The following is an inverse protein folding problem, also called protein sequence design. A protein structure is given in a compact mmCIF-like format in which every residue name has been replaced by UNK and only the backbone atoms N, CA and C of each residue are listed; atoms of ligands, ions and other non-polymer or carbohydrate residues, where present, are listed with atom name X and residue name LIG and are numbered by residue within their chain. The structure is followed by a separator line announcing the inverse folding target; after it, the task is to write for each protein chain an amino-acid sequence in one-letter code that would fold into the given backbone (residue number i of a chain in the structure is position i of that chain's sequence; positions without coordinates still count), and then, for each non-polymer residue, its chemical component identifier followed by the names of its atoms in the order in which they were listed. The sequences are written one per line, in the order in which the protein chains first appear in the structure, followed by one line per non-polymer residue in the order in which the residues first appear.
data_IF_571877232085
#
_entry.id   IF_571877232085
#
_cell.length_a   1.000
_cell.length_b   1.000
_cell.length_c   1.000
_cell.angle_alpha   90.00
_cell.angle_beta   90.00
_cell.angle_gamma   90.00
#
_symmetry.space_group_name_H-M   'P 1'
#
loop_
_entity.id
_entity.type
_entity.pdbx_description
1 polymer ?
#
# COMPACT_ATOMS: atom_id res chain seq x y z
N UNK A 1 -74.16 21.09 -22.39
CA UNK A 1 -73.92 19.95 -21.88
C UNK A 1 -72.90 18.88 -22.75
N UNK A 2 -71.33 19.42 -22.91
CA UNK A 2 -70.29 18.54 -23.66
C UNK A 2 -69.61 18.56 -23.15
N UNK A 3 -69.43 18.35 -21.43
CA UNK A 3 -68.25 18.14 -20.76
C UNK A 3 -67.50 16.55 -20.44
N UNK A 4 -67.92 15.67 -20.45
CA UNK A 4 -67.54 14.29 -20.41
C UNK A 4 -66.13 13.71 -21.32
N UNK A 5 -66.91 14.07 -23.36
CA UNK A 5 -66.01 13.92 -23.92
C UNK A 5 -64.81 14.65 -24.16
N UNK A 6 -64.53 15.31 -23.37
CA UNK A 6 -63.07 16.33 -23.52
C UNK A 6 -62.37 15.66 -22.20
N UNK A 7 -62.87 15.46 -21.08
CA UNK A 7 -62.43 14.58 -19.86
C UNK A 7 -61.67 13.12 -20.54
N UNK A 8 -62.34 12.21 -21.02
CA UNK A 8 -62.15 11.09 -22.19
C UNK A 8 -61.16 11.15 -22.68
N UNK A 9 -60.64 12.36 -23.50
CA UNK A 9 -59.88 12.35 -24.32
C UNK A 9 -58.29 12.86 -23.40
N UNK A 10 -58.56 13.81 -22.60
CA UNK A 10 -57.77 14.54 -22.03
C UNK A 10 -56.99 13.26 -20.73
N UNK A 11 -57.36 12.13 -20.36
CA UNK A 11 -57.03 10.74 -20.02
C UNK A 11 -56.50 9.57 -20.89
N UNK A 12 -56.23 9.58 -22.16
CA UNK A 12 -55.96 8.39 -23.09
C UNK A 12 -54.20 8.83 -23.24
N UNK A 13 -53.99 10.01 -23.13
CA UNK A 13 -52.69 9.94 -23.39
C UNK A 13 -51.56 9.71 -22.33
N UNK A 14 -51.69 10.23 -20.89
CA UNK A 14 -51.30 10.08 -19.80
C UNK A 14 -51.46 8.48 -19.64
N UNK A 15 -52.44 7.33 -19.74
CA UNK A 15 -52.79 6.54 -19.86
C UNK A 15 -52.03 5.60 -21.08
N UNK A 16 -51.52 6.11 -22.28
CA UNK A 16 -50.82 5.57 -23.47
C UNK A 16 -49.57 5.93 -22.65
N UNK A 17 -48.85 7.14 -22.01
CA UNK A 17 -47.85 7.19 -21.90
C UNK A 17 -47.18 6.24 -20.60
N UNK A 18 -48.11 6.07 -19.87
CA UNK A 18 -47.65 5.13 -18.66
C UNK A 18 -47.35 3.43 -19.11
N UNK A 19 -48.39 3.27 -20.06
CA UNK A 19 -48.32 1.97 -20.56
C UNK A 19 -47.18 1.66 -21.64
N UNK A 20 -46.42 2.53 -22.29
CA UNK A 20 -45.61 3.37 -22.89
C UNK A 20 -44.44 3.34 -22.39
N UNK A 21 -44.42 3.44 -21.16
CA UNK A 21 -43.31 3.38 -20.09
C UNK A 21 -42.85 1.94 -19.44
N UNK A 22 -43.69 1.08 -19.11
CA UNK A 22 -44.20 -0.33 -18.56
C UNK A 22 -43.41 -0.92 -19.69
N UNK A 23 -43.57 -0.87 -21.41
CA UNK A 23 -43.13 -1.46 -22.61
C UNK A 23 -41.75 -1.40 -22.78
N UNK A 24 -41.62 0.36 -22.80
CA UNK A 24 -40.34 0.64 -22.55
C UNK A 24 -39.15 -0.02 -21.40
N UNK A 25 -39.60 0.06 -20.35
CA UNK A 25 -39.24 -0.77 -19.13
C UNK A 25 -39.27 -2.21 -19.36
N UNK A 26 -39.98 -2.92 -19.82
CA UNK A 26 -39.28 -4.23 -20.22
C UNK A 26 -38.22 -4.10 -21.17
N UNK A 27 -38.01 -3.74 -22.05
CA UNK A 27 -37.36 -3.77 -23.23
C UNK A 27 -36.15 -3.52 -22.49
N UNK A 28 -35.91 -2.61 -21.70
CA UNK A 28 -34.51 -2.21 -21.42
C UNK A 28 -34.17 -3.39 -20.41
N UNK A 29 -35.83 -3.48 -19.81
CA UNK A 29 -34.70 -5.23 -18.79
C UNK A 29 -34.22 -5.50 -19.70
N UNK A 30 -35.00 -6.37 -20.71
CA UNK A 30 -34.11 -7.50 -21.58
C UNK A 30 -32.90 -7.10 -22.30
N UNK A 31 -32.88 -5.95 -22.72
CA UNK A 31 -31.68 -5.60 -23.48
C UNK A 31 -30.67 -5.28 -22.62
N UNK A 32 -30.48 -4.69 -21.41
CA UNK A 32 -29.51 -4.57 -20.17
C UNK A 32 -28.83 -6.19 -19.77
N UNK A 33 -30.41 -7.27 -19.88
CA UNK A 33 -30.48 -8.34 -19.31
C UNK A 33 -29.92 -9.32 -20.27
N UNK A 34 -29.33 -9.33 -21.71
CA UNK A 34 -28.77 -9.92 -22.77
C UNK A 34 -27.50 -9.50 -22.47
N UNK A 35 -27.08 -7.95 -22.46
CA UNK A 35 -25.67 -7.08 -22.59
C UNK A 35 -25.18 -7.67 -21.02
N UNK A 36 -25.19 -7.64 -20.16
CA UNK A 36 -24.68 -8.37 -18.77
C UNK A 36 -24.38 -9.60 -19.15
N UNK A 37 -25.29 -10.51 -19.65
CA UNK A 37 -25.49 -12.37 -20.02
C UNK A 37 -24.25 -12.50 -20.70
N UNK A 38 -24.19 -11.28 -21.70
CA UNK A 38 -22.56 -10.88 -22.78
C UNK A 38 -21.49 -10.86 -22.07
N UNK A 39 -21.62 -9.80 -21.25
CA UNK A 39 -20.43 -9.41 -20.30
C UNK A 39 -19.83 -10.78 -19.28
N UNK A 40 -20.92 -10.88 -18.94
CA UNK A 40 -20.84 -12.22 -17.77
C UNK A 40 -19.80 -13.84 -18.12
N UNK A 41 -20.69 -14.31 -19.45
CA UNK A 41 -20.12 -15.50 -20.28
C UNK A 41 -19.00 -15.16 -20.93
N UNK A 42 -18.20 -14.39 -21.14
CA UNK A 42 -16.81 -13.99 -21.24
C UNK A 42 -15.71 -13.97 -19.94
N UNK A 43 -16.00 -13.66 -18.97
CA UNK A 43 -15.73 -13.87 -17.62
C UNK A 43 -15.15 -14.82 -16.46
N UNK A 44 -16.69 -16.16 -17.33
CA UNK A 44 -16.47 -17.10 -16.31
C UNK A 44 -16.97 -17.38 -15.28
N UNK A 45 -17.83 -16.35 -14.28
CA UNK A 45 -18.40 -15.77 -12.79
C UNK A 45 -19.02 -16.93 -12.62
N UNK A 46 -18.97 -17.69 -11.72
CA UNK A 46 -19.74 -18.28 -10.69
C UNK A 46 -21.36 -17.91 -10.10
N UNK A 47 -21.14 -16.52 -9.57
CA UNK A 47 -21.92 -15.81 -9.35
C UNK A 47 -22.94 -15.09 -10.32
N UNK A 48 -22.86 -15.36 -11.17
CA UNK A 48 -23.31 -14.68 -12.94
C UNK A 48 -24.81 -14.16 -12.87
N UNK A 49 -25.58 -15.45 -12.67
CA UNK A 49 -26.78 -15.37 -12.57
C UNK A 49 -27.54 -14.03 -11.60
N UNK A 50 -27.02 -14.08 -10.39
CA UNK A 50 -27.51 -13.47 -8.90
C UNK A 50 -27.12 -12.04 -9.59
N UNK A 51 -26.00 -11.67 -9.84
CA UNK A 51 -25.80 -10.40 -10.37
C UNK A 51 -26.70 -9.63 -11.29
N UNK A 52 -26.34 -10.49 -12.68
CA UNK A 52 -28.07 -10.31 -13.90
C UNK A 52 -29.00 -9.63 -13.23
N UNK A 53 -29.69 -10.72 -12.47
CA UNK A 53 -31.15 -10.62 -11.51
C UNK A 53 -30.87 -8.88 -11.00
N UNK A 54 -29.81 -8.70 -10.44
CA UNK A 54 -29.80 -7.55 -9.42
C UNK A 54 -29.43 -5.89 -10.21
N UNK A 55 -29.35 -6.16 -11.52
CA UNK A 55 -29.05 -4.93 -12.35
C UNK A 55 -29.94 -5.36 -13.83
N UNK A 56 -31.14 -5.86 -13.80
CA UNK A 56 -32.37 -5.93 -14.01
C UNK A 56 -33.43 -5.63 -13.81
N UNK A 57 -33.77 -5.67 -12.50
CA UNK A 57 -34.90 -4.97 -11.75
C UNK A 57 -35.06 -3.91 -11.82
N UNK A 58 -34.39 -2.80 -11.00
CA UNK A 58 -34.08 -1.35 -11.79
C UNK A 58 -34.63 -0.69 -12.28
N UNK A 59 -34.38 -1.04 -13.77
CA UNK A 59 -34.22 -0.06 -14.99
C UNK A 59 -35.95 0.10 -15.12
N UNK A 60 -36.69 -1.50 -14.71
CA UNK A 60 -38.13 -1.75 -14.99
C UNK A 60 -38.69 -0.49 -13.85
N UNK A 61 -38.49 -0.59 -12.47
CA UNK A 61 -38.92 0.14 -11.38
C UNK A 61 -38.47 1.99 -11.87
N UNK A 62 -37.40 2.42 -12.68
CA UNK A 62 -37.47 3.69 -13.25
C UNK A 62 -37.61 4.00 -14.33
N UNK A 63 -38.44 3.18 -15.16
CA UNK A 63 -39.02 3.15 -16.17
C UNK A 63 -40.57 3.39 -16.00
N UNK A 64 -40.97 2.79 -15.10
CA UNK A 64 -42.23 2.70 -14.50
C UNK A 64 -42.57 4.48 -13.99
N UNK A 65 -41.65 4.39 -13.55
CA UNK A 65 -41.61 5.65 -12.26
C UNK A 65 -41.35 7.37 -13.28
N UNK A 66 -40.08 7.20 -14.24
CA UNK A 66 -40.28 7.77 -15.22
C UNK A 66 -41.40 8.29 -16.05
N UNK A 67 -42.07 7.16 -16.41
CA UNK A 67 -43.78 7.25 -16.76
C UNK A 67 -44.33 8.01 -16.13
N UNK A 68 -44.56 7.85 -14.74
CA UNK A 68 -45.76 8.44 -14.02
C UNK A 68 -44.99 9.85 -13.98
N UNK A 69 -44.36 10.15 -13.45
CA UNK A 69 -43.52 11.57 -13.47
C UNK A 69 -44.12 12.67 -15.59
N UNK A 70 -44.09 11.66 -16.19
CA UNK A 70 -44.13 12.40 -17.43
C UNK A 70 -46.20 12.26 -17.63
N UNK A 71 -46.12 11.36 -17.23
CA UNK A 71 -48.23 11.40 -16.94
C UNK A 71 -48.52 12.35 -16.33
N UNK A 72 -48.46 13.06 -15.21
CA UNK A 72 -49.03 13.53 -14.32
C UNK A 72 -48.48 15.18 -14.72
N UNK A 73 -47.29 15.62 -15.14
CA UNK A 73 -47.09 16.92 -16.18
C UNK A 73 -48.24 16.76 -17.02
N UNK A 74 -48.58 15.70 -17.77
CA UNK A 74 -49.52 15.89 -18.89
C UNK A 74 -50.79 16.50 -18.74
N UNK A 75 -51.15 15.13 -17.00
CA UNK A 75 -52.70 15.70 -16.87
C UNK A 75 -52.82 17.04 -16.12
N UNK A 76 -52.22 17.75 -15.71
CA UNK A 76 -52.63 19.22 -15.05
C UNK A 76 -53.66 19.13 -14.46
N UNK A 77 -54.03 18.45 -13.47
CA UNK A 77 -55.60 18.10 -12.97
C UNK A 77 -55.34 19.19 -11.78
N UNK A 78 -54.20 19.23 -11.36
CA UNK A 78 -54.29 19.78 -9.90
C UNK A 78 -52.77 20.85 -9.22
N UNK A 79 -52.65 22.18 -10.57
CA UNK A 79 -51.29 22.91 -9.84
C UNK A 79 -50.89 22.94 -8.54
N UNK A 80 -51.55 23.11 -7.49
CA UNK A 80 -50.95 22.65 -6.11
C UNK A 80 -50.89 21.82 -5.47
N UNK A 81 -50.86 20.71 -6.08
CA UNK A 81 -50.43 19.47 -6.04
C UNK A 81 -49.10 19.06 -6.83
N UNK A 82 -48.51 19.90 -7.10
CA UNK A 82 -47.62 19.53 -7.88
C UNK A 82 -45.93 19.23 -7.26
N UNK A 83 -45.87 20.61 -6.53
CA UNK A 83 -44.73 20.70 -5.35
C UNK A 83 -44.73 19.89 -4.41
N UNK A 84 -45.59 18.93 -4.12
CA UNK A 84 -45.52 17.77 -3.69
C UNK A 84 -45.24 16.37 -3.65
N UNK A 85 -45.78 16.01 -5.39
CA UNK A 85 -45.95 14.93 -6.14
C UNK A 85 -44.42 14.70 -6.82
N UNK A 86 -44.30 16.26 -7.71
CA UNK A 86 -43.09 15.47 -7.91
C UNK A 86 -41.54 15.23 -6.70
N UNK A 87 -41.29 16.05 -5.80
CA UNK A 87 -40.42 15.56 -5.40
C UNK A 87 -40.43 14.22 -4.82
N UNK A 88 -41.76 13.73 -4.31
CA UNK A 88 -42.42 12.48 -3.98
C UNK A 88 -41.75 11.56 -4.77
N UNK A 89 -41.97 11.54 -6.10
CA UNK A 89 -41.52 11.02 -7.02
C UNK A 89 -39.62 11.01 -7.49
N UNK A 90 -39.06 12.29 -7.50
CA UNK A 90 -37.68 12.11 -7.30
C UNK A 90 -37.14 11.63 -6.27
N UNK A 91 -37.27 11.89 -5.10
CA UNK A 91 -37.05 10.81 -3.76
C UNK A 91 -37.48 9.42 -4.22
N UNK A 92 -38.54 9.08 -4.45
CA UNK A 92 -38.68 7.15 -4.58
C UNK A 92 -37.74 6.96 -5.87
N UNK A 93 -37.45 7.66 -6.82
CA UNK A 93 -36.34 7.60 -7.89
C UNK A 93 -34.99 7.59 -7.32
N UNK A 94 -34.53 8.09 -6.35
CA UNK A 94 -32.99 8.69 -5.69
C UNK A 94 -33.41 7.14 -4.91
N UNK A 95 -34.25 6.55 -3.89
CA UNK A 95 -34.05 5.73 -3.49
C UNK A 95 -33.99 4.28 -3.38
N UNK A 96 -34.87 4.22 -5.17
CA UNK A 96 -34.52 2.90 -6.15
C UNK A 96 -33.04 2.74 -6.33
N UNK A 97 -32.40 4.01 -6.84
CA UNK A 97 -31.04 4.53 -7.42
C UNK A 97 -30.05 3.63 -6.19
N UNK A 98 -29.92 4.85 -5.09
CA UNK A 98 -29.31 4.45 -4.05
C UNK A 98 -29.57 2.53 -3.72
N UNK A 99 -30.49 1.97 -3.57
CA UNK A 99 -30.89 0.39 -2.89
C UNK A 99 -30.24 -0.31 -4.16
N UNK A 100 -30.04 0.37 -5.58
CA UNK A 100 -29.57 -0.39 -6.33
C UNK A 100 -27.90 -0.50 -6.29
N UNK A 101 -27.53 0.91 -6.82
CA UNK A 101 -25.84 0.78 -5.76
C UNK A 101 -25.64 0.25 -4.76
N UNK A 102 -26.34 -0.17 -3.65
CA UNK A 102 -25.57 -0.79 -2.62
C UNK A 102 -25.94 -1.81 -2.79
N UNK A 103 -26.67 -2.39 -3.69
CA UNK A 103 -27.16 -4.38 -3.39
C UNK A 103 -25.86 -4.73 -4.48
N UNK A 104 -25.32 -3.16 -5.59
CA UNK A 104 -23.82 -4.08 -6.42
C UNK A 104 -23.12 -3.52 -5.71
N UNK A 105 -22.76 -2.75 -5.00
CA UNK A 105 -21.57 -2.60 -3.63
C UNK A 105 -21.33 -3.90 -3.01
N UNK A 106 -22.28 -4.15 -2.00
CA UNK A 106 -22.50 -5.43 -1.76
C UNK A 106 -21.99 -6.76 -2.21
N UNK A 107 -22.62 -6.68 -3.01
CA UNK A 107 -22.03 -8.15 -3.87
C UNK A 107 -20.91 -8.14 -4.56
N UNK A 108 -19.70 -6.87 -5.22
CA UNK A 108 -18.74 -6.81 -5.37
C UNK A 108 -17.99 -7.32 -3.86
N UNK A 109 -18.30 -6.51 -2.84
CA UNK A 109 -17.53 -6.80 -1.63
C UNK A 109 -17.58 -8.21 -1.04
N UNK A 110 -19.08 -9.03 -1.69
CA UNK A 110 -19.03 -10.80 -1.16
C UNK A 110 -18.60 -11.36 -2.07
N UNK A 111 -18.55 -10.78 -3.24
CA UNK A 111 -17.15 -12.22 -4.43
C UNK A 111 -15.96 -11.94 -3.63
N UNK A 112 -15.67 -11.10 -3.45
CA UNK A 112 -14.00 -10.36 -2.91
C UNK A 112 -13.66 -10.99 -1.20
N UNK A 113 -14.60 -11.23 -0.59
CA UNK A 113 -14.59 -11.89 0.70
C UNK A 113 -15.12 -13.59 0.66
N UNK A 114 -15.44 -14.14 0.27
CA UNK A 114 -15.46 -15.69 -0.11
C UNK A 114 -14.35 -16.73 -0.35
N UNK A 115 -12.96 -15.91 -1.00
CA UNK A 115 -11.71 -16.14 -1.28
C UNK A 115 -10.88 -16.14 0.12
N UNK A 116 -11.07 -15.64 1.12
CA UNK A 116 -10.22 -15.37 2.42
C UNK A 116 -11.17 -15.88 3.65
N UNK A 117 -10.99 -17.37 4.02
CA UNK A 117 -11.30 -17.86 4.56
C UNK A 117 -11.76 -17.53 6.19
N UNK A 118 -11.26 -16.17 6.87
CA UNK A 118 -11.45 -16.10 8.24
C UNK A 118 -11.71 -14.02 8.13
N UNK A 119 -12.50 -13.69 7.70
CA UNK A 119 -13.17 -12.59 7.92
C UNK A 119 -14.65 -11.60 8.54
N UNK A 120 -14.64 -11.56 9.97
CA UNK A 120 -15.95 -11.04 10.49
C UNK A 120 -15.56 -9.19 10.05
N UNK A 121 -14.68 -9.02 8.97
CA UNK A 121 -14.29 -7.40 8.90
C UNK A 121 -15.41 -7.27 7.39
N UNK A 122 -15.70 -8.49 6.58
CA UNK A 122 -16.59 -8.13 5.43
C UNK A 122 -18.17 -7.68 6.05
N UNK A 123 -18.45 -7.87 7.02
CA UNK A 123 -20.17 -7.46 7.26
C UNK A 123 -19.70 -5.93 7.81
N UNK A 124 -18.44 -5.59 8.45
CA UNK A 124 -18.33 -4.38 8.63
C UNK A 124 -18.32 -3.34 7.93
N UNK A 125 -17.50 -3.72 6.66
CA UNK A 125 -17.05 -3.23 5.33
C UNK A 125 -18.49 -2.51 4.74
N UNK A 126 -19.24 -3.88 4.74
CA UNK A 126 -20.11 -4.02 3.75
C UNK A 126 -21.60 -3.05 4.58
N UNK A 127 -21.87 -2.91 5.94
CA UNK A 127 -22.47 -1.59 6.56
C UNK A 127 -22.31 -0.42 6.48
N UNK A 128 -20.34 -0.30 6.55
CA UNK A 128 -20.37 1.50 6.58
C UNK A 128 -21.05 1.58 4.99
N UNK A 129 -20.41 0.85 3.96
CA UNK A 129 -20.94 1.18 2.42
C UNK A 129 -22.22 1.62 2.62
N UNK A 130 -23.49 0.84 3.06
CA UNK A 130 -24.56 0.78 2.60
C UNK A 130 -25.29 2.15 3.61
N UNK A 131 -24.44 2.35 4.83
CA UNK A 131 -24.64 3.53 5.50
C UNK A 131 -24.52 4.62 4.91
N UNK A 132 -23.29 4.67 4.49
CA UNK A 132 -23.11 5.88 3.07
C UNK A 132 -23.86 6.22 1.77
N UNK A 133 -24.44 5.24 1.84
CA UNK A 133 -24.72 5.32 0.33
C UNK A 133 -26.53 6.14 0.89
N UNK A 134 -27.15 5.25 2.12
CA UNK A 134 -28.51 5.99 2.26
C UNK A 134 -28.35 7.05 3.38
N UNK A 135 -26.80 7.87 3.68
CA UNK A 135 -26.89 9.13 3.84
C UNK A 135 -26.75 10.09 2.90
N UNK A 136 -26.11 9.77 2.36
CA UNK A 136 -26.20 10.67 0.44
C UNK A 136 -27.96 10.42 -0.20
N UNK A 137 -28.23 9.52 -0.11
CA UNK A 137 -29.58 9.37 -0.48
C UNK A 137 -30.45 10.34 0.16
N UNK A 138 -30.58 9.73 1.42
CA UNK A 138 -31.62 11.46 2.19
C UNK A 138 -31.20 12.55 1.91
N UNK A 139 -29.50 12.76 2.06
CA UNK A 139 -29.44 14.51 1.66
C UNK A 139 -30.46 14.82 0.19
N UNK A 140 -29.66 13.76 -0.98
CA UNK A 140 -30.61 14.16 -1.92
C UNK A 140 -31.97 14.56 -2.39
N UNK A 141 -32.77 13.43 -1.12
CA UNK A 141 -34.25 13.32 -1.25
C UNK A 141 -34.72 14.35 -0.61
N UNK A 142 -34.15 14.81 0.71
CA UNK A 142 -34.25 16.18 1.13
C UNK A 142 -34.01 17.59 0.29
N UNK A 143 -33.00 17.28 -0.36
CA UNK A 143 -32.91 18.83 -1.21
C UNK A 143 -34.14 18.75 -2.67
N UNK A 144 -34.97 17.47 -2.74
CA UNK A 144 -36.10 17.56 -3.59
C UNK A 144 -37.22 18.39 -2.70
N UNK A 145 -37.25 17.97 -1.65
CA UNK A 145 -38.35 18.76 -0.62
C UNK A 145 -38.11 20.49 -0.66
N UNK A 146 -37.13 20.62 -1.21
CA UNK A 146 -36.37 22.43 -0.89
C UNK A 146 -35.87 23.01 0.43
N UNK A 147 -35.44 21.70 1.21
CA UNK A 147 -35.00 21.82 2.35
C UNK A 147 -33.60 22.12 2.12
N UNK A 148 -33.24 23.67 2.34
CA UNK A 148 -31.39 23.77 2.50
C UNK A 148 -30.59 22.72 2.62
N UNK A 149 -29.92 22.12 1.91
CA UNK A 149 -28.68 20.75 1.97
C UNK A 149 -27.53 21.72 2.61
N UNK A 150 -27.29 22.95 2.48
CA UNK A 150 -25.98 23.88 2.88
C UNK A 150 -25.70 23.20 4.19
N UNK A 151 -26.84 23.26 5.05
CA UNK A 151 -26.10 23.40 6.54
C UNK A 151 -26.36 21.86 6.70
N UNK A 152 -26.94 20.67 6.44
CA UNK A 152 -26.46 19.34 6.15
C UNK A 152 -24.89 18.97 5.62
N UNK A 153 -24.44 19.37 4.80
CA UNK A 153 -23.36 19.59 3.78
C UNK A 153 -22.41 19.63 5.31
N UNK A 154 -22.30 20.74 5.51
CA UNK A 154 -21.62 21.90 6.34
C UNK A 154 -21.52 20.69 7.59
N UNK A 155 -22.77 20.15 8.19
CA UNK A 155 -22.11 19.24 9.46
C UNK A 155 -21.60 17.86 8.99
N UNK A 156 -22.23 17.18 7.87
CA UNK A 156 -21.60 16.44 7.16
C UNK A 156 -19.63 16.70 6.82
N UNK A 157 -19.48 17.55 6.70
CA UNK A 157 -17.99 18.20 6.21
C UNK A 157 -17.21 18.24 7.59
N UNK A 158 -17.80 18.78 8.36
CA UNK A 158 -17.21 18.71 9.91
C UNK A 158 -17.24 17.61 10.82
N UNK A 159 -17.85 16.76 10.38
CA UNK A 159 -18.57 15.09 11.12
C UNK A 159 -17.32 14.67 10.17
N UNK A 160 -17.11 14.50 9.23
CA UNK A 160 -16.66 13.73 7.99
C UNK A 160 -14.95 13.94 8.68
N UNK A 161 -14.10 15.63 8.60
CA UNK A 161 -13.26 15.76 9.04
C UNK A 161 -12.60 15.39 10.71
N UNK A 162 -13.55 15.39 11.35
CA UNK A 162 -13.62 14.84 13.25
C UNK A 162 -13.23 12.83 12.82
N UNK A 163 -13.77 12.63 11.98
CA UNK A 163 -13.61 11.00 11.51
C UNK A 163 -12.28 10.80 10.86
N UNK A 164 -11.78 12.17 9.99
CA UNK A 164 -10.81 11.62 9.08
C UNK A 164 -9.47 12.04 10.23
N UNK A 165 -9.49 12.91 11.36
CA UNK A 165 -8.58 13.04 11.88
C UNK A 165 -9.01 11.71 13.35
N UNK A 166 -9.78 11.01 13.52
CA UNK A 166 -9.79 9.64 14.66
C UNK A 166 -9.33 8.86 13.66
N UNK A 167 -9.18 8.85 12.37
CA UNK A 167 -8.81 7.79 11.80
C UNK A 167 -7.36 7.84 11.00
N UNK A 168 -6.89 8.78 11.02
CA UNK A 168 -5.21 9.20 10.66
C UNK A 168 -4.09 8.48 11.12
N UNK A 169 -4.16 7.62 12.09
CA UNK A 169 -3.16 7.12 12.01
C UNK A 169 -3.61 5.27 11.35
N UNK A 170 -4.78 4.91 11.24
CA UNK A 170 -5.18 4.01 9.82
C UNK A 170 -4.80 4.32 8.34
N UNK A 171 -4.69 5.61 8.18
CA UNK A 171 -5.02 5.43 6.89
C UNK A 171 -3.08 6.27 6.42
N UNK A 172 -2.59 6.83 7.83
CA UNK A 172 -1.06 6.85 7.89
C UNK A 172 -0.22 5.33 7.19
N UNK A 173 -1.03 4.20 8.06
CA UNK A 173 -0.22 2.80 8.17
C UNK A 173 -0.61 2.68 6.47
N UNK A 174 -1.60 2.68 5.90
CA UNK A 174 -2.17 2.59 4.51
C UNK A 174 -1.21 3.18 3.13
N UNK A 175 -1.36 4.24 3.74
CA UNK A 175 -0.32 5.13 2.60
C UNK A 175 1.15 4.60 2.89
N UNK A 176 1.80 4.46 3.99
CA UNK A 176 2.91 4.01 4.38
C UNK A 176 3.42 2.62 3.68
N UNK A 177 2.27 1.73 4.06
CA UNK A 177 2.59 0.42 3.03
C UNK A 177 2.51 0.02 1.90
N UNK A 178 1.75 0.99 0.87
CA UNK A 178 1.50 1.35 -0.34
C UNK A 178 2.89 1.99 -0.69
N UNK A 179 3.69 2.91 -0.21
CA UNK A 179 5.10 3.51 -0.52
C UNK A 179 5.89 3.07 -0.26
N UNK A 180 6.16 1.92 0.42
CA UNK A 180 7.17 0.95 0.79
C UNK A 180 6.97 -0.01 -0.09
N UNK A 181 5.94 -0.74 -0.99
CA UNK A 181 6.08 -1.44 -1.76
C UNK A 181 6.08 -1.17 -3.23
N UNK A 182 6.07 0.55 -3.04
CA UNK A 182 6.09 0.70 -4.35
C UNK A 182 7.75 1.64 -4.85
N UNK A 183 8.36 2.05 -3.75
CA UNK A 183 9.60 2.85 -3.54
C UNK A 183 9.96 1.55 -3.54
N UNK A 184 10.27 0.11 -3.56
CA UNK A 184 10.88 -0.62 -3.54
C UNK A 184 12.33 -1.00 -2.88
N UNK A 185 12.59 -0.17 -1.73
CA UNK A 185 13.84 -0.36 -1.07
C UNK A 185 13.92 -0.86 -0.07
N UNK A 186 12.47 -1.53 0.33
CA UNK A 186 12.40 -2.29 1.49
C UNK A 186 11.51 -3.46 0.88
N UNK A 187 12.31 -4.87 0.65
CA UNK A 187 11.31 -5.72 -0.25
C UNK A 187 11.87 -6.74 0.86
N UNK A 188 10.47 -7.82 0.37
CA UNK A 188 10.50 -9.52 1.28
C UNK A 188 11.85 -9.76 0.61
N UNK A 189 12.89 -10.72 1.94
CA UNK A 189 13.83 -11.66 1.70
C UNK A 189 14.89 -10.27 1.94
N UNK A 190 14.65 -8.76 2.10
CA UNK A 190 15.86 -8.49 2.89
C UNK A 190 16.00 -8.03 4.17
N UNK A 191 17.54 -8.42 4.38
CA UNK A 191 18.02 -8.37 5.59
C UNK A 191 17.93 -6.72 6.13
N UNK A 192 17.24 -5.82 6.79
CA UNK A 192 17.32 -4.79 6.98
C UNK A 192 17.35 -4.40 8.99
N UNK A 193 18.11 -3.58 9.18
CA UNK A 193 18.38 -2.98 10.78
C UNK A 193 17.55 -1.55 10.53
N UNK A 194 17.03 -1.19 11.47
CA UNK A 194 15.81 -0.08 11.82
C UNK A 194 16.67 0.53 13.12
N UNK A 195 16.99 1.65 13.26
CA UNK A 195 16.96 2.63 13.84
C UNK A 195 16.15 4.18 13.98
N UNK A 196 16.04 4.56 15.48
CA UNK A 196 15.31 5.86 15.45
C UNK A 196 13.56 5.38 15.13
N UNK A 197 13.77 3.75 15.25
CA UNK A 197 11.63 3.72 15.05
C UNK A 197 11.22 4.33 16.20
N UNK A 198 9.93 5.12 16.25
CA UNK A 198 9.33 6.05 16.95
C UNK A 198 8.48 4.52 17.69
N UNK A 199 8.78 4.76 19.45
CA UNK A 199 8.53 3.23 20.26
C UNK A 199 8.96 2.16 19.85
N UNK A 200 10.04 1.87 19.38
CA UNK A 200 10.68 0.57 18.94
C UNK A 200 11.90 0.75 19.18
N UNK A 201 12.72 -0.17 19.70
CA UNK A 201 14.42 -0.16 20.33
C UNK A 201 14.32 -0.31 19.05
N UNK A 202 16.35 -0.45 18.97
CA UNK A 202 16.98 -1.19 17.67
C UNK A 202 16.35 -2.12 17.07
N UNK A 203 15.87 -2.85 16.04
CA UNK A 203 15.56 -3.97 15.85
C UNK A 203 15.98 -4.27 14.13
N UNK A 204 16.53 -5.39 14.10
CA UNK A 204 17.20 -6.18 12.44
C UNK A 204 16.50 -7.61 12.34
N UNK A 205 16.66 -7.66 11.07
CA UNK A 205 15.94 -9.25 11.30
C UNK A 205 15.69 -9.13 8.81
N UNK A 206 15.23 -10.12 8.87
CA UNK A 206 14.76 -10.20 7.84
C UNK A 206 13.08 -10.39 6.97
N UNK A 207 12.91 -9.36 6.67
CA UNK A 207 11.48 -8.78 5.79
C UNK A 207 10.99 -10.58 5.55
N UNK A 208 10.13 -10.49 6.08
CA UNK A 208 9.43 -11.92 6.04
C UNK A 208 7.81 -11.29 4.60
N UNK A 209 7.24 -10.28 5.38
CA UNK A 209 5.87 -9.95 4.90
C UNK A 209 5.52 -8.61 4.96
N UNK A 210 4.79 -8.04 4.02
CA UNK A 210 4.21 -6.77 3.88
C UNK A 210 3.02 -6.60 3.40
N UNK A 211 2.41 -6.12 4.60
CA UNK A 211 0.82 -6.20 4.93
C UNK A 211 0.33 -4.82 4.61
N UNK A 212 -0.86 -4.72 4.48
CA UNK A 212 -1.11 -3.42 4.09
C UNK A 212 -1.04 -2.65 5.66
N UNK A 213 -0.99 -2.77 6.57
CA UNK A 213 -0.62 -1.76 7.76
C UNK A 213 0.44 -2.00 8.43
N UNK A 214 0.87 -3.43 8.26
CA UNK A 214 2.10 -3.92 9.13
C UNK A 214 3.23 -4.09 8.29
N UNK A 215 4.78 -4.31 8.26
CA UNK A 215 5.72 -5.05 7.45
C UNK A 215 5.99 -5.74 8.87
N UNK A 216 6.28 -7.13 8.46
CA UNK A 216 6.53 -8.31 9.38
C UNK A 216 8.51 -9.08 9.47
N UNK A 217 9.32 -8.33 10.17
CA UNK A 217 10.51 -8.89 10.57
C UNK A 217 10.49 -10.38 11.35
N UNK A 218 11.86 -10.80 10.53
CA UNK A 218 12.36 -12.28 11.34
C UNK A 218 13.63 -11.78 12.06
N UNK A 219 13.88 -12.10 13.20
CA UNK A 219 15.46 -11.54 13.93
C UNK A 219 16.23 -13.08 13.41
N UNK A 220 17.49 -12.77 13.90
CA UNK A 220 18.34 -14.29 13.58
C UNK A 220 17.75 -14.99 14.78
N UNK A 221 17.35 -14.70 15.90
CA UNK A 221 17.19 -15.41 16.88
C UNK A 221 15.58 -16.39 17.26
N UNK A 222 15.32 -15.99 15.53
CA UNK A 222 13.85 -16.69 15.05
C UNK A 222 12.66 -15.71 15.18
N UNK A 223 12.43 -14.83 16.44
CA UNK A 223 11.52 -13.98 16.95
C UNK A 223 10.85 -12.99 15.82
N UNK A 224 9.73 -12.80 15.99
CA UNK A 224 9.11 -12.34 14.95
C UNK A 224 9.07 -10.65 15.62
N UNK A 225 8.97 -9.57 14.55
CA UNK A 225 8.92 -8.43 14.92
C UNK A 225 7.86 -7.85 14.10
N UNK A 226 6.75 -7.26 14.62
CA UNK A 226 5.81 -6.93 13.81
C UNK A 226 5.55 -5.02 13.84
N UNK A 227 5.99 -4.32 12.91
CA UNK A 227 5.96 -2.91 12.91
C UNK A 227 4.94 -2.27 12.06
N UNK A 228 4.07 -1.55 12.70
CA UNK A 228 2.98 -0.26 11.81
C UNK A 228 3.87 -0.10 10.76
N UNK A 229 3.55 0.05 9.55
CA UNK A 229 4.11 0.27 8.25
C UNK A 229 4.04 2.31 8.38
N UNK A 230 3.58 3.10 9.26
CA UNK A 230 4.05 4.29 9.33
C UNK A 230 5.22 4.40 10.14
N UNK A 231 5.83 3.65 11.50
CA UNK A 231 6.51 3.91 12.25
C UNK A 231 7.84 3.31 11.02
N UNK A 232 7.83 2.64 10.14
CA UNK A 232 8.80 1.89 9.56
C UNK A 232 9.14 2.95 8.46
N UNK A 233 8.74 3.88 7.69
CA UNK A 233 8.00 4.82 7.04
C UNK A 233 9.00 6.24 7.35
N UNK A 234 9.43 6.53 8.54
CA UNK A 234 9.56 7.37 9.35
C UNK A 234 10.91 7.11 10.01
N UNK A 235 11.50 5.64 10.26
CA UNK A 235 12.74 5.18 10.97
C UNK A 235 13.55 5.23 9.92
N UNK A 236 14.81 5.51 10.45
CA UNK A 236 16.03 5.21 9.43
C UNK A 236 16.59 3.70 9.48
N UNK A 237 16.23 3.11 7.78
CA UNK A 237 16.55 2.10 7.66
C UNK A 237 17.48 1.99 6.87
N UNK A 238 18.48 0.30 7.95
CA UNK A 238 20.01 0.00 6.69
C UNK A 238 19.48 -0.97 6.21
N UNK A 239 19.77 -0.93 4.72
CA UNK A 239 18.88 -2.18 4.07
C UNK A 239 20.59 -2.88 3.81
N UNK A 240 20.65 -4.41 4.15
CA UNK A 240 22.17 -4.94 4.15
C UNK A 240 22.27 -5.14 2.43
N UNK A 241 21.44 -5.84 1.58
CA UNK A 241 21.41 -6.24 0.85
C UNK A 241 21.48 -5.47 -0.85
N UNK A 242 21.11 -4.07 -0.70
CA UNK A 242 21.32 -3.09 -1.85
C UNK A 242 21.67 -1.99 -1.66
N UNK A 243 22.58 -1.39 -1.90
CA UNK A 243 22.30 -1.82 -4.06
C UNK A 243 23.40 -2.75 -4.71
N UNK A 244 23.98 -3.43 -4.05
CA UNK A 244 24.87 -5.00 -4.45
C UNK A 244 25.08 -5.37 -3.11
N UNK A 245 25.49 -6.67 -3.43
CA UNK A 245 25.68 -7.45 -2.03
C UNK A 245 27.23 -7.74 -1.84
N UNK A 246 27.97 -7.05 -2.04
CA UNK A 246 29.09 -6.47 -1.85
C UNK A 246 29.30 -5.77 0.16
N UNK A 247 29.49 -6.86 0.95
CA UNK A 247 29.72 -6.78 2.45
C UNK A 247 31.12 -6.19 2.40
N UNK A 248 31.40 -4.77 2.48
CA UNK A 248 32.74 -4.21 2.66
C UNK A 248 33.15 -4.38 3.80
N UNK A 249 34.06 -5.48 4.44
CA UNK A 249 34.79 -5.88 5.56
C UNK A 249 35.83 -5.13 5.83
N UNK A 250 35.97 -4.96 7.58
CA UNK A 250 37.10 -3.68 8.45
C UNK A 250 37.17 -4.05 9.27
N UNK A 251 38.75 -4.46 9.37
CA UNK A 251 39.81 -4.63 10.29
C UNK A 251 40.67 -4.04 10.64
N UNK A 252 41.00 -3.54 11.61
CA UNK A 252 42.32 -2.86 12.59
C UNK A 252 43.38 -3.52 12.54
N UNK A 253 44.67 -3.44 12.45
CA UNK A 253 45.96 -3.91 12.27
C UNK A 253 46.85 -3.39 13.18
N UNK A 254 46.75 -3.83 14.79
CA UNK A 254 48.06 -3.40 14.95
C UNK A 254 49.14 -3.81 15.40
N UNK A 255 50.40 -3.53 14.83
CA UNK A 255 51.54 -3.98 15.24
C UNK A 255 52.35 -2.96 15.98
N UNK A 256 53.71 -3.75 16.73
CA UNK A 256 54.71 -2.82 17.11
C UNK A 256 55.56 -1.99 16.36
N UNK A 257 56.24 -0.95 16.50
CA UNK A 257 56.17 0.22 16.66
C UNK A 257 58.19 -0.48 15.62
N UNK A 258 58.45 -0.71 15.83
CA UNK A 258 59.22 -1.46 15.56
C UNK A 258 59.34 -2.27 14.19
N UNK A 259 58.17 -2.62 13.59
CA UNK A 259 58.23 -3.16 12.75
C UNK A 259 58.17 -2.52 11.57
N UNK A 260 58.81 -3.26 10.60
CA UNK A 260 58.85 -2.43 8.65
C UNK A 260 57.42 -2.97 8.26
N UNK A 261 56.97 -1.34 8.01
CA UNK A 261 55.84 -1.13 7.40
C UNK A 261 55.57 -1.56 6.09
N UNK A 262 56.35 -1.61 5.48
CA UNK A 262 56.52 -1.76 4.04
C UNK A 262 56.25 -3.62 3.88
N UNK A 263 56.58 -4.04 4.45
CA UNK A 263 56.09 -5.65 5.16
C UNK A 263 55.18 -6.11 5.45
N UNK A 264 55.19 -5.59 6.50
CA UNK A 264 53.49 -5.71 6.68
C UNK A 264 52.64 -5.54 6.20
N UNK A 265 52.26 -3.96 5.40
CA UNK A 265 51.37 -3.66 4.16
C UNK A 265 51.73 -4.96 3.11
N UNK A 266 53.00 -5.49 2.91
CA UNK A 266 52.81 -6.59 1.63
C UNK A 266 52.39 -7.89 2.15
N UNK A 267 52.67 -8.32 3.56
CA UNK A 267 52.02 -9.66 3.99
C UNK A 267 50.49 -9.71 4.20
N UNK A 268 50.04 -8.17 4.97
CA UNK A 268 48.46 -8.10 4.87
C UNK A 268 47.89 -8.38 3.53
N UNK A 269 48.46 -7.88 2.35
CA UNK A 269 47.91 -7.47 0.88
C UNK A 269 48.29 -9.23 0.69
N UNK A 270 49.00 -10.03 0.31
CA UNK A 270 49.29 -11.14 0.27
C UNK A 270 48.41 -12.12 1.08
N UNK A 271 48.08 -12.24 2.17
CA UNK A 271 47.42 -13.35 3.43
C UNK A 271 45.34 -12.74 2.58
N UNK A 272 45.32 -11.71 2.29
CA UNK A 272 43.97 -10.76 1.81
C UNK A 272 43.82 -11.90 0.99
N UNK A 273 44.46 -11.42 -0.46
CA UNK A 273 44.48 -11.91 -1.04
C UNK A 273 44.62 -13.26 -1.76
N UNK A 274 45.07 -14.12 -1.14
CA UNK A 274 45.15 -15.52 -1.33
C UNK A 274 43.52 -16.04 -0.88
N UNK A 275 42.56 -15.34 -0.19
CA UNK A 275 41.14 -15.76 0.02
C UNK A 275 39.81 -15.83 -1.27
N UNK A 276 39.72 -16.97 -1.28
CA UNK A 276 38.18 -16.67 -2.27
C UNK A 276 37.18 -16.55 -1.82
N UNK A 277 36.69 -15.74 -2.50
CA UNK A 277 35.36 -14.61 -2.46
C UNK A 277 35.69 -13.45 -1.89
N UNK A 278 37.30 -12.85 -1.86
CA UNK A 278 37.42 -11.67 -1.84
C UNK A 278 37.81 -10.78 -3.02
N UNK A 279 37.07 -9.70 -3.23
CA UNK A 279 37.58 -8.71 -3.53
C UNK A 279 37.92 -7.20 -3.41
N UNK A 280 38.29 -6.16 -3.72
CA UNK A 280 38.58 -4.81 -3.74
C UNK A 280 39.21 -4.56 -2.27
N UNK A 281 40.40 -5.12 -2.29
CA UNK A 281 41.12 -5.24 -1.54
C UNK A 281 42.28 -3.37 -1.34
N UNK A 282 42.16 -3.28 0.36
CA UNK A 282 42.91 -1.61 0.57
C UNK A 282 43.70 -2.15 1.61
N UNK A 283 44.62 -1.68 1.85
CA UNK A 283 45.93 -1.51 3.30
C UNK A 283 46.39 -0.47 3.07
N UNK A 284 45.76 0.69 4.20
CA UNK A 284 46.10 2.14 4.39
C UNK A 284 46.58 1.82 5.73
N UNK A 285 47.99 2.78 5.48
CA UNK A 285 48.91 2.82 7.19
C UNK A 285 47.34 4.00 8.27
N UNK A 286 46.67 3.80 8.80
CA UNK A 286 45.93 4.73 9.32
C UNK A 286 46.65 5.42 10.74
N UNK A 287 47.20 5.42 11.60
CA UNK A 287 48.03 5.79 12.50
C UNK A 287 49.20 5.60 13.39
N UNK A 288 50.05 6.03 13.52
CA UNK A 288 51.06 5.48 14.43
C UNK A 288 50.97 6.06 16.22
N UNK A 289 50.76 5.28 16.65
CA UNK A 289 50.85 5.64 18.52
C UNK A 289 52.44 5.54 18.79
N UNK A 290 52.54 6.04 20.35
CA UNK A 290 54.22 5.57 20.99
C UNK A 290 54.33 4.08 21.33
N UNK A 291 53.06 3.13 20.84
CA UNK A 291 53.23 1.56 21.33
C UNK A 291 52.62 1.03 19.95
N UNK A 292 51.97 1.23 19.13
CA UNK A 292 51.64 0.91 17.89
C UNK A 292 51.36 1.31 17.12
N UNK A 293 51.69 0.89 15.58
CA UNK A 293 51.32 0.96 13.99
C UNK A 293 49.70 0.43 14.20
N UNK A 294 48.91 1.10 13.65
CA UNK A 294 47.86 0.49 13.48
C UNK A 294 47.75 0.45 11.42
N UNK A 295 47.36 -0.76 10.81
CA UNK A 295 46.74 -0.35 9.87
C UNK A 295 44.81 -0.74 9.86
N UNK A 296 44.68 -0.08 9.08
CA UNK A 296 43.06 -0.33 8.37
C UNK A 296 42.92 -1.21 7.40
N UNK A 297 42.50 -2.41 7.50
CA UNK A 297 42.04 -3.43 5.93
C UNK A 297 40.90 -3.71 6.08
N UNK A 298 40.45 -2.90 4.92
CA UNK A 298 39.55 -3.23 3.83
C UNK A 298 39.50 -3.79 2.96
N UNK A 299 38.47 -4.80 2.63
CA UNK A 299 38.17 -6.22 1.73
C UNK A 299 36.81 -6.53 1.39
N UNK A 300 36.33 -6.97 0.43
CA UNK A 300 34.78 -6.55 -0.46
C UNK A 300 34.85 -8.11 0.12
N UNK A 301 33.64 -8.79 0.75
CA UNK A 301 33.23 -10.32 0.16
C UNK A 301 32.09 -10.52 -0.30
N UNK A 302 31.64 -11.43 -1.19
CA UNK A 302 30.71 -11.55 -1.97
C UNK A 302 29.46 -12.10 -1.24
N UNK A 303 29.73 -12.83 -0.47
CA UNK A 303 28.64 -13.26 0.62
C UNK A 303 28.61 -12.45 1.71
N UNK A 304 27.59 -11.74 2.27
CA UNK A 304 27.77 -11.20 3.73
C UNK A 304 27.62 -12.21 4.85
N UNK A 305 26.91 -13.39 4.44
CA UNK A 305 26.43 -14.77 5.62
C UNK A 305 27.90 -15.00 6.03
N UNK A 306 28.88 -15.35 4.63
CA UNK A 306 30.36 -15.87 4.73
C UNK A 306 31.66 -15.21 5.44
N UNK A 307 30.94 -14.13 5.95
CA UNK A 307 32.01 -12.99 6.05
C UNK A 307 32.18 -13.11 7.70
N UNK A 308 31.88 -13.77 8.58
CA UNK A 308 32.46 -14.02 9.77
C UNK A 308 33.52 -15.30 9.64
N UNK A 309 33.51 -16.00 8.93
CA UNK A 309 34.16 -17.43 8.07
C UNK A 309 35.75 -17.05 7.62
N UNK A 310 35.41 -15.96 6.65
CA UNK A 310 36.43 -15.74 6.03
C UNK A 310 36.93 -14.92 6.67
N UNK A 311 36.81 -13.57 7.74
CA UNK A 311 37.44 -13.05 8.36
C UNK A 311 37.94 -13.69 9.58
N UNK A 312 37.64 -15.04 10.09
CA UNK A 312 38.39 -15.63 11.03
C UNK A 312 39.43 -16.47 10.27
N UNK A 313 39.28 -16.52 9.10
CA UNK A 313 40.43 -17.69 8.13
C UNK A 313 41.40 -16.64 7.94
N UNK A 314 41.13 -15.25 7.68
CA UNK A 314 42.23 -14.38 7.62
C UNK A 314 43.08 -13.60 8.54
N UNK A 315 42.08 -13.74 10.02
CA UNK A 315 42.91 -13.37 11.14
C UNK A 315 43.72 -14.27 11.75
N UNK A 316 43.40 -15.73 11.42
CA UNK A 316 44.24 -16.77 11.54
C UNK A 316 45.56 -16.99 10.38
N UNK A 317 45.69 -16.61 9.20
CA UNK A 317 46.55 -16.35 8.71
C UNK A 317 47.35 -15.51 8.88
N UNK A 318 47.13 -14.07 9.13
CA UNK A 318 47.39 -12.79 9.94
C UNK A 318 48.52 -13.02 10.70
N UNK A 319 48.31 -14.07 11.65
CA UNK A 319 48.61 -14.34 12.69
C UNK A 319 49.66 -14.95 12.47
N UNK A 320 49.71 -16.15 11.75
CA UNK A 320 50.78 -17.12 11.51
C UNK A 320 51.78 -16.89 11.22
N UNK A 321 51.65 -15.69 9.49
CA UNK A 321 52.53 -15.12 8.92
C UNK A 321 53.12 -14.19 9.74
N UNK A 322 52.28 -13.49 10.93
CA UNK A 322 53.21 -12.38 11.59
C UNK A 322 54.29 -13.61 12.28
N UNK A 323 54.12 -14.31 12.97
CA UNK A 323 54.70 -14.89 13.51
C UNK A 323 56.02 -16.19 12.74
N UNK A 324 55.74 -16.54 11.77
CA UNK A 324 56.93 -16.71 11.28
C UNK A 324 57.87 -15.34 10.53
N UNK A 325 57.68 -14.18 10.14
CA UNK A 325 58.25 -13.27 9.85
C UNK A 325 58.47 -12.37 11.38
N UNK A 326 58.64 -13.01 12.35
CA UNK A 326 58.97 -12.33 13.64
C UNK A 326 58.22 -10.78 13.72
N UNK A 327 57.21 -10.70 13.19
CA UNK A 327 56.56 -9.29 13.71
C UNK A 327 55.34 -9.22 14.93
N UNK A 328 55.68 -8.39 15.97
CA UNK A 328 55.13 -8.70 16.92
C UNK A 328 53.95 -8.01 16.74
N UNK A 329 52.90 -8.99 16.86
CA UNK A 329 51.42 -8.59 17.16
C UNK A 329 50.72 -7.97 17.85
N UNK A 330 50.22 -6.49 18.23
CA UNK A 330 49.39 -6.31 19.32
C UNK A 330 47.75 -7.01 18.99
N UNK A 331 47.23 -6.33 18.02
CA UNK A 331 45.49 -6.35 18.50
C UNK A 331 45.27 -6.47 17.07
N UNK A 332 44.34 -7.41 16.58
CA UNK A 332 44.05 -7.29 15.48
C UNK A 332 41.59 -6.87 15.93
N UNK A 333 40.97 -5.51 15.24
CA UNK A 333 39.81 -5.54 15.93
C UNK A 333 38.87 -5.29 14.79
N UNK A 334 37.53 -5.76 15.14
CA UNK A 334 36.50 -5.85 14.44
C UNK A 334 35.70 -4.12 14.39
N UNK A 335 35.94 -3.79 12.89
CA UNK A 335 35.61 -1.85 12.99
C UNK A 335 34.35 -1.76 12.19
N UNK A 336 33.83 -2.98 11.70
CA UNK A 336 32.53 -2.82 10.54
C UNK A 336 31.42 -1.88 11.85
N UNK A 337 30.94 -1.90 12.62
CA UNK A 337 30.28 -1.04 13.49
C UNK A 337 30.85 0.49 13.72
N UNK A 338 31.90 0.71 14.26
CA UNK A 338 32.48 2.54 14.83
C UNK A 338 32.91 2.72 13.76
N UNK A 339 33.68 2.62 12.08
CA UNK A 339 33.66 3.21 11.39
C UNK A 339 33.96 3.83 10.45
N UNK A 340 32.59 3.12 9.82
CA UNK A 340 31.53 3.25 8.53
C UNK A 340 31.65 5.14 8.43
N UNK A 341 31.30 5.29 9.54
CA UNK A 341 30.92 6.67 9.56
C UNK A 341 31.87 7.69 9.08
N UNK A 342 33.04 7.71 9.74
CA UNK A 342 34.22 8.59 9.61
C UNK A 342 35.28 8.21 8.11
N UNK A 343 34.95 7.16 7.08
CA UNK A 343 35.41 6.86 6.14
C UNK A 343 34.32 7.26 4.93
N UNK A 344 33.30 7.46 5.09
CA UNK A 344 32.04 7.71 4.21
C UNK A 344 31.92 9.70 3.69
N UNK A 345 32.93 10.21 4.77
CA UNK A 345 33.36 11.87 4.83
C UNK A 345 34.75 12.05 4.31
N UNK A 346 35.13 11.43 3.86
CA UNK A 346 36.96 11.43 3.29
C UNK A 346 36.56 10.48 1.69
N UNK A 347 35.93 9.95 1.44
CA UNK A 347 35.40 9.16 -0.17
C UNK A 347 34.21 9.33 -0.83
N UNK A 348 34.00 10.93 -0.88
CA UNK A 348 32.86 11.27 -2.11
C UNK A 348 33.06 9.94 -3.44
N UNK A 349 32.38 8.87 -3.89
CA UNK A 349 32.50 8.67 -5.18
C UNK A 349 32.24 9.79 -6.16
N UNK A 350 32.96 10.21 -7.30
CA UNK A 350 32.52 11.05 -8.09
C UNK A 350 31.41 10.16 -8.85
N UNK A 351 30.70 11.63 -9.09
CA UNK A 351 29.23 11.25 -9.17
C UNK A 351 29.04 10.96 -10.84
N UNK A 352 28.69 9.31 -10.59
CA UNK A 352 28.54 8.84 -11.79
C UNK A 352 27.45 9.99 -13.01
N UNK A 353 27.52 10.34 -14.03
CA UNK A 353 26.73 11.43 -14.83
C UNK A 353 25.23 10.01 -15.01
N UNK A 354 24.52 11.14 -15.29
CA UNK A 354 23.26 10.21 -15.46
C UNK A 354 23.21 9.78 -16.67
N UNK A 355 22.84 8.04 -16.27
CA UNK A 355 22.72 7.80 -18.22
C UNK A 355 22.29 8.17 -19.36
N UNK A 356 22.32 8.66 -20.05
CA UNK A 356 21.76 9.41 -21.16
C UNK A 356 20.70 9.16 -21.51
N UNK A 357 19.97 9.99 -22.21
CA UNK A 357 18.85 10.30 -23.16
C UNK A 357 17.79 9.41 -23.00
#
# INVERSE_FOLDING_TARGET
MNEPFSLFHGMIIPVSIILGSIIVGLLLRGLVGWWVKRIINRLGWSRAAQFSIIIKHPFLYWSILLGIAIAIRYIAVIPWAIPYIVPCLWGGFILLLSQTIARIATQVIAIRSDNTRHAPSSTLILKITQFSIYIIAIVLILNSFGVNIAAIIAALGIGGLALALALQDTLSNIFAGIYITLAGQISVGNFIKISDAKFVEQAEGFVIDISWRTTVLRRLDGNMVVLPNNVLSQATVVNYILPDVLCRVSMKVSVDTSADIALVQKILQEVVSQQENVSSIQIHLFEIHEIAIDFMVFFVVDNPDAQFSIRSEIVKAVMHKFNEEYIMLKSIVNTNGAMLQQFAFSSQPEILPPAGE
#
